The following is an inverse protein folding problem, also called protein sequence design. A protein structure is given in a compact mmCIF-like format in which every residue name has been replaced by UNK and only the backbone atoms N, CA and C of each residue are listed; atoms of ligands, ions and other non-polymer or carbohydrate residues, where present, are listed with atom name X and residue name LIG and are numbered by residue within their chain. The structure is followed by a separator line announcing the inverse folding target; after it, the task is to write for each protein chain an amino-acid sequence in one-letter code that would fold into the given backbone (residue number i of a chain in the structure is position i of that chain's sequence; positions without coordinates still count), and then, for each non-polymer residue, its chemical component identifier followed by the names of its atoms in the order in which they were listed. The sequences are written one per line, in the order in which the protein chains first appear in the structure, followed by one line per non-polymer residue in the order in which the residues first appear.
data_IF_600251747568
#
_entry.id   IF_600251747568
#
_cell.length_a   1.000
_cell.length_b   1.000
_cell.length_c   1.000
_cell.angle_alpha   90.00
_cell.angle_beta   90.00
_cell.angle_gamma   90.00
#
_symmetry.space_group_name_H-M   'P 1'
#
loop_
_entity.id
_entity.type
_entity.pdbx_description
1 polymer ?
#
# COMPACT_ATOMS: atom_id res chain seq x y z
N UNK A 1 3.62 -11.17 -0.03
CA UNK A 1 4.25 -10.89 -1.16
C UNK A 1 6.06 -11.25 -1.31
N UNK A 2 6.14 -11.33 -2.49
CA UNK A 2 7.65 -11.95 -3.27
C UNK A 2 8.08 -10.71 -3.49
N UNK A 3 9.63 -10.44 -3.60
CA UNK A 3 10.18 -9.57 -3.90
C UNK A 3 10.31 -9.71 -5.61
N UNK A 4 10.53 -8.43 -5.78
CA UNK A 4 9.88 -8.00 -6.90
C UNK A 4 9.45 -6.72 -7.52
N UNK A 5 9.21 -6.02 -8.55
CA UNK A 5 8.51 -4.64 -9.03
C UNK A 5 6.85 -5.11 -9.31
N UNK A 6 5.99 -3.71 -8.83
CA UNK A 6 4.97 -3.75 -8.83
C UNK A 6 4.27 -2.61 -9.12
N UNK A 7 3.73 -2.47 -10.06
CA UNK A 7 2.62 -1.20 -10.04
C UNK A 7 0.80 -1.43 -9.93
N UNK A 8 0.69 -0.37 -9.17
CA UNK A 8 -1.22 -0.96 -8.57
C UNK A 8 -1.72 -0.18 -9.63
N UNK A 9 -2.85 -0.92 -9.97
CA UNK A 9 -3.93 -1.15 -10.53
C UNK A 9 -5.10 -0.60 -9.71
N UNK A 10 -5.83 0.39 -9.64
CA UNK A 10 -6.31 0.66 -8.37
C UNK A 10 -8.14 0.54 -9.17
N UNK A 11 -9.14 -0.27 -8.24
CA UNK A 11 -10.28 -0.56 -9.41
C UNK A 11 -11.43 0.99 -9.30
N UNK A 12 -12.07 0.44 -10.28
CA UNK A 12 -12.40 1.53 -11.44
C UNK A 12 -13.05 2.93 -10.33
N UNK A 13 -13.61 2.70 -9.20
CA UNK A 13 -14.22 3.92 -7.77
C UNK A 13 -13.45 4.91 -8.12
N UNK A 14 -11.81 4.38 -7.68
CA UNK A 14 -10.74 4.80 -7.10
C UNK A 14 -9.98 4.97 -8.53
N UNK A 15 -10.19 5.22 -9.53
CA UNK A 15 -9.24 5.32 -10.65
C UNK A 15 -8.63 6.65 -10.69
N UNK A 16 -9.32 7.65 -9.97
CA UNK A 16 -8.41 8.79 -9.72
C UNK A 16 -7.33 8.90 -8.50
N UNK A 17 -6.65 8.05 -8.31
CA UNK A 17 -5.86 7.99 -7.45
C UNK A 17 -4.84 8.05 -8.15
N UNK A 18 -3.34 8.09 -7.63
CA UNK A 18 -2.06 8.90 -7.88
C UNK A 18 -1.57 7.46 -8.80
N UNK A 19 -1.74 6.22 -9.99
CA UNK A 19 -0.86 5.70 -10.16
C UNK A 19 0.89 5.72 -9.72
N UNK A 20 1.20 4.69 -9.41
CA UNK A 20 2.65 4.30 -8.94
C UNK A 20 2.80 3.12 -8.40
N UNK A 21 4.76 2.79 -9.17
CA UNK A 21 5.11 1.62 -8.77
C UNK A 21 5.98 1.36 -7.78
N UNK A 22 6.14 0.26 -6.96
CA UNK A 22 7.00 0.08 -5.90
C UNK A 22 7.70 -1.10 -6.57
N UNK A 23 9.02 -1.40 -5.34
CA UNK A 23 9.54 -2.68 -5.42
C UNK A 23 10.27 -2.97 -4.01
N UNK A 24 9.50 -4.15 -4.10
CA UNK A 24 9.80 -5.32 -2.67
C UNK A 24 11.30 -5.81 -3.10
N UNK A 25 12.00 -5.09 -1.92
CA UNK A 25 13.30 -5.95 -1.56
C UNK A 25 12.79 -6.36 0.35
N UNK A 26 12.39 -7.95 0.14
CA UNK A 26 12.66 -8.54 1.91
C UNK A 26 10.97 -8.13 2.39
N UNK A 27 11.60 -7.57 3.42
CA UNK A 27 10.55 -6.23 4.35
C UNK A 27 10.25 -4.80 4.26
N UNK A 28 11.21 -4.80 2.83
CA UNK A 28 11.24 -3.08 2.73
C UNK A 28 10.33 -2.79 1.41
N UNK A 29 9.52 -1.71 1.22
CA UNK A 29 8.80 -1.42 0.22
C UNK A 29 9.02 0.07 -0.25
N UNK A 30 9.82 -0.09 -1.48
CA UNK A 30 10.16 1.78 -1.85
C UNK A 30 9.60 2.01 -3.56
N UNK A 31 9.13 3.06 -3.12
CA UNK A 31 8.32 4.01 -3.85
C UNK A 31 9.21 3.90 -5.42
N UNK A 32 8.67 3.56 -6.32
CA UNK A 32 9.58 3.95 -7.40
C UNK A 32 8.82 5.39 -8.50
N UNK A 33 9.57 6.05 -9.37
CA UNK A 33 8.15 7.12 -9.89
C UNK A 33 7.66 7.86 -8.76
N UNK A 34 7.87 8.20 -7.83
CA UNK A 34 7.28 9.13 -6.75
C UNK A 34 7.89 10.16 -6.55
N UNK A 35 7.67 11.49 -6.57
CA UNK A 35 8.94 12.53 -6.11
C UNK A 35 9.34 12.81 -5.23
N UNK A 36 9.07 11.97 -4.30
CA UNK A 36 9.55 11.41 -3.01
C UNK A 36 10.06 10.33 -2.01
N UNK A 37 10.50 9.43 -3.11
CA UNK A 37 11.22 8.30 -3.09
C UNK A 37 11.02 7.55 -1.63
N UNK A 38 9.95 7.36 -1.34
CA UNK A 38 9.37 6.91 -0.03
C UNK A 38 9.49 5.55 0.25
N UNK A 39 10.33 4.96 1.49
CA UNK A 39 10.36 3.85 1.87
C UNK A 39 9.92 3.49 3.16
N UNK A 40 9.25 2.55 2.94
CA UNK A 40 8.72 1.74 4.16
C UNK A 40 9.10 0.42 4.32
N UNK A 41 8.86 0.11 5.88
CA UNK A 41 8.82 -0.99 6.00
C UNK A 41 7.76 -1.86 6.29
N UNK A 42 7.56 -3.14 5.86
CA UNK A 42 6.49 -4.22 5.46
C UNK A 42 6.01 -4.51 6.98
N UNK A 43 5.07 -4.25 8.08
CA UNK A 43 4.75 -4.94 9.29
C UNK A 43 3.51 -5.96 8.86
N UNK A 44 4.05 -7.11 9.01
CA UNK A 44 2.82 -8.72 8.80
C UNK A 44 1.76 -8.44 9.93
N UNK A 45 0.65 -8.08 10.01
CA UNK A 45 -0.39 -8.29 11.39
C UNK A 45 -0.65 -9.71 11.22
N UNK A 46 -1.22 -10.53 9.72
CA UNK A 46 -1.75 -11.85 10.40
C UNK A 46 -1.30 -12.57 8.49
N UNK A 47 -1.87 -14.15 7.76
CA UNK A 47 -1.49 -14.14 6.96
C UNK A 47 -1.88 -13.46 5.18
N UNK A 48 -2.87 -12.52 5.65
CA UNK A 48 -3.36 -11.91 4.06
C UNK A 48 -3.31 -10.74 4.62
N UNK A 49 -2.87 -10.06 6.28
CA UNK A 49 -3.08 -8.44 5.90
C UNK A 49 -1.62 -7.76 6.56
N UNK A 50 -1.39 -6.35 6.22
CA UNK A 50 -0.18 -6.01 6.61
C UNK A 50 -0.04 -4.68 6.39
N UNK A 51 0.98 -3.94 7.28
CA UNK A 51 0.68 -2.05 7.14
C UNK A 51 2.28 -1.73 6.67
N UNK A 52 2.14 -1.04 6.16
CA UNK A 52 3.46 0.34 5.80
C UNK A 52 3.90 0.92 6.99
N UNK A 53 4.84 0.71 7.73
CA UNK A 53 4.76 1.80 8.64
C UNK A 53 6.79 2.71 7.52
N UNK A 54 6.58 3.69 7.78
CA UNK A 54 7.31 5.03 7.18
C UNK A 54 8.40 4.42 8.30
N UNK A 55 9.61 4.67 7.28
CA UNK A 55 10.69 4.69 7.76
C UNK A 55 11.70 6.00 8.36
N UNK A 56 10.96 7.08 7.60
CA UNK A 56 11.14 8.79 7.75
C UNK A 56 10.64 9.11 8.87
N UNK A 57 10.92 9.31 9.92
CA UNK A 57 10.09 10.41 10.51
C UNK A 57 9.63 11.57 10.12
N UNK A 58 8.37 11.04 8.69
CA UNK A 58 8.39 12.34 8.46
C UNK A 58 6.70 12.28 9.05
N UNK A 59 6.63 13.24 10.72
CA UNK A 59 5.25 13.73 10.87
C UNK A 59 4.57 14.66 10.05
N UNK A 60 5.90 16.09 9.57
CA UNK A 60 5.39 16.81 8.99
C UNK A 60 4.93 16.22 7.30
N UNK A 61 5.06 15.60 7.01
CA UNK A 61 4.86 15.53 5.42
C UNK A 61 3.99 14.32 4.62
N UNK A 62 2.67 14.27 5.86
CA UNK A 62 1.57 13.59 5.82
C UNK A 62 0.52 14.02 5.15
N UNK A 63 0.17 14.00 4.14
CA UNK A 63 -0.80 14.47 3.25
C UNK A 63 -2.38 14.64 4.28
N UNK A 64 -2.92 15.68 4.11
CA UNK A 64 -4.29 15.86 4.68
C UNK A 64 -5.00 14.68 4.56
N UNK A 65 -5.29 14.22 3.73
CA UNK A 65 -5.69 12.50 3.55
C UNK A 65 -5.19 10.95 4.24
N UNK A 66 -3.96 11.78 4.37
CA UNK A 66 -2.68 10.34 5.11
C UNK A 66 -3.23 10.77 6.88
N UNK A 67 -3.32 12.14 7.11
CA UNK A 67 -3.57 12.24 8.46
C UNK A 67 -4.64 11.90 9.47
N UNK A 68 -5.77 12.55 8.44
CA UNK A 68 -7.37 12.04 8.48
C UNK A 68 -7.61 10.47 8.72
N UNK A 69 -6.95 9.81 7.71
CA UNK A 69 -6.79 8.38 7.52
C UNK A 69 -5.97 7.49 8.88
N UNK A 70 -5.15 8.52 9.47
CA UNK A 70 -4.09 8.06 10.47
C UNK A 70 -4.93 8.02 11.92
N UNK A 71 -6.21 9.23 12.11
CA UNK A 71 -6.70 9.91 13.07
C UNK A 71 -8.31 8.77 13.43
N UNK A 72 -8.27 8.20 11.98
CA UNK A 72 -9.69 6.90 12.19
C UNK A 72 -8.93 5.32 12.59
N UNK A 73 -8.41 5.39 12.90
CA UNK A 73 -7.36 3.80 12.89
C UNK A 73 -6.00 3.73 12.72
N UNK A 74 -6.03 2.54 12.07
CA UNK A 74 -4.23 2.10 11.95
C UNK A 74 -4.72 1.05 10.58
N UNK A 75 -4.58 2.18 9.56
CA UNK A 75 -4.67 1.94 8.03
C UNK A 75 -3.72 0.41 8.03
N UNK A 76 -4.50 -0.73 7.10
CA UNK A 76 -3.67 -1.80 6.66
C UNK A 76 -4.18 -2.37 5.09
N UNK A 77 -3.42 -3.02 5.00
CA UNK A 77 -3.61 -3.59 3.42
C UNK A 77 -4.21 -5.05 3.70
N UNK A 78 -5.43 -5.91 3.40
CA UNK A 78 -6.01 -7.13 3.42
C UNK A 78 -5.60 -7.75 1.84
N UNK A 79 -5.02 -8.75 1.81
CA UNK A 79 -5.01 -9.40 0.77
C UNK A 79 -6.06 -10.36 0.54
N UNK A 80 -6.92 -10.21 -0.56
CA UNK A 80 -8.13 -10.31 -0.71
C UNK A 80 -7.72 -11.61 -1.39
N UNK A 81 -7.13 -12.05 -2.11
CA UNK A 81 -7.08 -12.80 -3.88
C UNK A 81 -5.46 -12.88 -4.10
N UNK A 82 -4.25 -13.96 -3.93
CA UNK A 82 -3.25 -13.98 -4.89
C UNK A 82 -3.06 -14.95 -5.60
N UNK A 83 -3.12 -14.44 -7.32
CA UNK A 83 -3.07 -15.18 -8.44
C UNK A 83 -2.22 -14.82 -9.02
N UNK A 84 -1.10 -15.50 -9.54
CA UNK A 84 0.23 -15.55 -10.86
C UNK A 84 0.74 -14.30 -9.90
N UNK A 85 0.36 -13.57 -10.88
CA UNK A 85 1.45 -11.91 -10.69
C UNK A 85 0.68 -11.00 -10.47
N UNK A 86 -0.57 -11.09 -9.75
CA UNK A 86 -1.52 -10.13 -9.22
C UNK A 86 -1.70 -10.54 -8.00
N UNK A 87 -2.01 -9.56 -7.53
CA UNK A 87 -2.12 -9.65 -6.15
C UNK A 87 -3.65 -8.54 -5.42
N UNK A 88 -4.55 -9.16 -5.78
CA UNK A 88 -5.85 -8.46 -5.18
C UNK A 88 -5.60 -7.51 -3.62
N UNK A 89 -5.99 -6.29 -3.53
CA UNK A 89 -5.52 -5.70 -2.01
C UNK A 89 -7.15 -4.81 -1.77
N UNK A 90 -7.20 -5.06 -0.37
CA UNK A 90 -8.24 -3.67 0.18
C UNK A 90 -7.14 -3.01 0.98
N UNK A 91 -6.97 -1.81 0.68
CA UNK A 91 -6.43 -0.78 1.82
C UNK A 91 -8.48 -0.18 2.84
N UNK A 92 -7.99 -0.47 4.31
CA UNK A 92 -8.76 -0.48 5.30
C UNK A 92 -8.27 0.72 6.38
N UNK A 93 -8.76 1.51 6.52
CA UNK A 93 -8.88 2.37 7.62
C UNK A 93 -9.03 1.67 8.73
N UNK A 94 -10.30 1.03 9.01
CA UNK A 94 -10.47 0.09 9.98
C UNK A 94 -10.97 -0.84 9.89
N UNK A 95 -11.94 -1.70 10.48
CA UNK A 95 -13.25 -2.48 9.99
C UNK A 95 -14.01 -2.12 9.52
N UNK A 96 -14.81 -1.11 8.94
CA UNK A 96 -15.96 -0.95 8.59
C UNK A 96 -15.56 0.48 7.54
N UNK A 97 -14.45 1.03 7.62
CA UNK A 97 -14.25 1.81 6.46
C UNK A 97 -13.08 1.50 5.26
N UNK A 98 -13.49 1.48 4.47
CA UNK A 98 -12.37 0.98 3.04
C UNK A 98 -11.78 2.04 2.37
N UNK A 99 -10.96 2.51 2.64
CA UNK A 99 -9.82 3.91 1.73
C UNK A 99 -10.00 3.47 0.20
N UNK A 100 -9.46 2.73 -0.49
CA UNK A 100 -9.11 2.32 -1.66
C UNK A 100 -9.06 0.88 -2.00
N UNK A 101 -9.27 0.36 -3.12
CA UNK A 101 -9.11 -1.21 -3.47
C UNK A 101 -8.50 -1.31 -4.91
N UNK A 102 -7.81 -2.66 -4.93
CA UNK A 102 -6.94 -2.54 -6.43
C UNK A 102 -6.31 -3.74 -6.37
N UNK A 103 -5.32 -3.96 -7.40
CA UNK A 103 -4.78 -4.86 -7.14
C UNK A 103 -3.05 -4.51 -7.87
N UNK A 104 -1.47 -5.34 -7.56
CA UNK A 104 -0.84 -5.10 -7.26
C UNK A 104 -0.30 -6.38 -8.28
N UNK A 105 -0.08 -5.53 -9.70
CA UNK A 105 0.44 -6.26 -10.53
C UNK A 105 1.99 -6.39 -10.60
N UNK A 106 2.70 -7.51 -10.52
CA UNK A 106 4.43 -7.75 -10.75
C UNK A 106 4.33 -7.72 -12.15
N UNK A 107 5.65 -6.69 -12.53
CA UNK A 107 6.10 -6.02 -13.82
C UNK A 107 7.48 -6.96 -13.96
N UNK A 108 8.42 -7.26 -12.72
CA UNK A 108 9.55 -8.18 -12.93
C UNK A 108 9.75 -8.70 -11.37
#
# INVERSE_FOLDING_TARGET
MNDGKYKVIYDKEFSAYPKFEFEIDGQYLTEINSELNRKYEIEKLDQSSFRLKSLNKETDSLTEFQKTLMSQGKPYYEITDCKNDTINFTMRVNLHVISHSGKFVRIK
#
